data_IF_787252236203
#
_entry.id   IF_787252236203
#
_cell.length_a   1.000
_cell.length_b   1.000
_cell.length_c   1.000
_cell.angle_alpha   90.00
_cell.angle_beta   90.00
_cell.angle_gamma   90.00
#
_symmetry.space_group_name_H-M   'P 1'
#
loop_
_entity.id
_entity.type
_entity.pdbx_description
1 polymer ?
#
# COMPACT_ATOMS: atom_id res chain seq x y z
N UNK A 1 29.45 -25.49 17.84
CA UNK A 1 28.58 -24.96 18.43
C UNK A 1 27.54 -25.91 17.43
N UNK A 2 26.41 -26.45 18.69
CA UNK A 2 25.32 -27.57 17.86
C UNK A 2 24.54 -26.76 16.86
N UNK A 3 23.24 -27.33 16.99
CA UNK A 3 22.09 -27.46 16.01
C UNK A 3 21.44 -26.19 16.84
N UNK A 4 21.11 -26.64 18.24
CA UNK A 4 20.40 -25.83 19.32
C UNK A 4 20.58 -24.61 19.42
N UNK A 5 22.09 -24.92 19.75
CA UNK A 5 22.98 -23.25 20.10
C UNK A 5 22.70 -22.64 18.39
N UNK A 6 22.73 -22.98 17.85
CA UNK A 6 22.62 -22.22 16.52
C UNK A 6 21.26 -21.66 15.86
N UNK A 7 20.04 -22.60 16.91
CA UNK A 7 18.67 -21.98 16.48
C UNK A 7 18.49 -20.54 17.51
N UNK A 8 19.27 -20.83 18.56
CA UNK A 8 19.00 -19.52 19.93
C UNK A 8 19.88 -18.59 18.88
N UNK A 9 20.80 -18.60 18.94
CA UNK A 9 21.23 -17.59 18.32
C UNK A 9 21.01 -17.04 17.38
N UNK A 10 20.18 -17.56 16.07
CA UNK A 10 19.71 -17.44 15.10
C UNK A 10 18.00 -16.36 15.28
N UNK A 11 17.59 -16.73 16.08
CA UNK A 11 16.23 -16.17 17.23
C UNK A 11 16.85 -14.89 18.06
N UNK A 12 17.62 -15.00 18.55
CA UNK A 12 17.82 -13.94 18.97
C UNK A 12 18.87 -12.49 18.03
N UNK A 13 19.26 -13.21 16.64
CA UNK A 13 20.10 -11.96 16.01
C UNK A 13 18.06 -11.67 15.11
N UNK A 14 17.07 -12.44 14.51
CA UNK A 14 16.14 -12.22 14.10
C UNK A 14 15.31 -10.88 15.12
N UNK A 15 15.55 -11.29 16.64
CA UNK A 15 14.74 -10.22 17.41
C UNK A 15 15.06 -9.03 17.11
N UNK A 16 16.97 -9.11 17.20
CA UNK A 16 18.00 -7.55 17.09
C UNK A 16 17.31 -7.02 15.68
N UNK A 17 17.31 -7.85 14.85
CA UNK A 17 16.86 -7.11 13.35
C UNK A 17 15.54 -6.57 12.96
N UNK A 18 14.56 -7.07 13.90
CA UNK A 18 13.41 -6.58 13.80
C UNK A 18 13.28 -5.42 14.49
N UNK A 19 13.55 -5.07 15.62
CA UNK A 19 14.27 -4.00 16.35
C UNK A 19 14.72 -3.02 15.63
N UNK A 20 15.36 -3.36 14.95
CA UNK A 20 16.32 -2.57 14.05
C UNK A 20 15.24 -1.84 12.40
N UNK A 21 14.55 -2.57 12.36
CA UNK A 21 13.97 -2.73 11.14
C UNK A 21 12.63 -1.77 11.65
N UNK A 22 12.24 -1.65 12.66
CA UNK A 22 11.33 -0.79 13.46
C UNK A 22 11.28 0.33 13.42
N UNK A 23 12.37 0.81 14.03
CA UNK A 23 13.72 1.90 14.42
C UNK A 23 14.13 2.82 12.98
N UNK A 24 14.18 1.37 12.07
CA UNK A 24 14.73 2.51 10.88
C UNK A 24 13.73 3.06 10.01
N UNK A 25 14.12 4.17 9.22
CA UNK A 25 13.83 5.38 8.30
C UNK A 25 12.71 4.68 6.96
N UNK A 26 12.04 4.72 6.69
CA UNK A 26 10.78 4.13 5.52
C UNK A 26 12.16 4.25 4.23
N UNK A 27 12.95 5.26 4.31
CA UNK A 27 13.91 5.78 3.18
C UNK A 27 14.93 4.46 3.00
N UNK A 28 15.22 3.85 3.82
CA UNK A 28 16.57 2.77 3.64
C UNK A 28 15.83 1.27 3.97
N UNK A 29 14.34 0.81 4.22
CA UNK A 29 14.08 -0.12 4.48
C UNK A 29 12.38 -0.34 3.55
N UNK A 30 12.07 0.75 2.90
CA UNK A 30 10.66 0.89 2.33
C UNK A 30 9.46 1.84 3.30
N UNK A 31 8.34 2.12 2.51
CA UNK A 31 7.29 2.93 3.16
C UNK A 31 6.31 1.62 3.75
N UNK A 32 6.12 1.81 5.33
CA UNK A 32 5.37 0.65 5.72
C UNK A 32 3.59 1.29 5.97
N UNK A 33 3.23 1.20 4.89
CA UNK A 33 1.92 1.82 4.31
C UNK A 33 0.59 1.24 5.10
N UNK A 34 -0.16 2.19 5.75
CA UNK A 34 -0.96 2.15 6.85
C UNK A 34 -2.50 2.66 5.78
N UNK A 35 -3.67 1.42 5.76
CA UNK A 35 -4.99 2.70 5.17
C UNK A 35 -5.42 3.51 6.14
N UNK A 36 -5.68 4.43 5.53
CA UNK A 36 -5.96 5.64 6.38
C UNK A 36 -7.90 6.18 5.40
N UNK A 37 -7.52 5.75 4.59
CA UNK A 37 -9.37 6.08 4.08
C UNK A 37 -9.36 5.61 2.13
N UNK A 38 -10.33 6.62 1.87
CA UNK A 38 -10.18 7.13 0.14
C UNK A 38 -10.28 8.14 -0.43
N UNK A 39 -9.66 7.85 -1.44
CA UNK A 39 -10.01 9.67 -2.38
C UNK A 39 -11.12 9.26 -3.30
N UNK A 40 -11.19 9.97 -3.97
CA UNK A 40 -12.19 10.31 -4.74
C UNK A 40 -11.27 9.38 -6.13
N UNK A 41 -12.01 8.30 -6.92
CA UNK A 41 -11.17 7.62 -7.92
C UNK A 41 -11.05 8.92 -9.29
N UNK A 42 -11.78 9.58 -9.26
CA UNK A 42 -11.91 10.79 -10.64
C UNK A 42 -12.62 9.57 -12.14
N UNK A 43 -13.08 8.41 -11.80
CA UNK A 43 -13.22 7.34 -12.79
C UNK A 43 -14.57 7.77 -13.69
N UNK A 44 -14.80 8.93 -13.55
CA UNK A 44 -15.88 9.84 -14.24
C UNK A 44 -16.66 11.22 -14.34
N UNK A 45 -17.48 11.90 -14.38
CA UNK A 45 -18.33 12.97 -14.42
C UNK A 45 -18.89 12.79 -12.68
N UNK A 46 -19.44 11.93 -12.72
CA UNK A 46 -20.22 11.73 -11.29
C UNK A 46 -19.90 10.95 -10.72
N UNK A 47 -18.24 10.50 -10.49
CA UNK A 47 -17.50 9.39 -9.78
C UNK A 47 -17.83 9.17 -8.50
N UNK A 48 -19.01 8.25 -8.18
CA UNK A 48 -19.06 7.59 -6.75
C UNK A 48 -18.16 6.63 -6.54
N UNK A 49 -17.07 6.03 -6.84
CA UNK A 49 -16.17 5.09 -6.75
C UNK A 49 -14.83 5.91 -5.66
N UNK A 50 -14.51 5.09 -5.38
CA UNK A 50 -13.04 5.87 -4.35
C UNK A 50 -11.92 4.66 -4.17
N UNK A 51 -10.81 5.54 -5.05
CA UNK A 51 -9.38 4.43 -3.92
C UNK A 51 -9.13 4.44 -2.63
N UNK A 52 -8.35 3.58 -2.40
CA UNK A 52 -7.71 3.48 -0.90
C UNK A 52 -6.56 4.44 -0.57
N UNK A 53 -6.53 4.95 0.15
CA UNK A 53 -5.24 6.07 0.49
C UNK A 53 -4.61 5.07 1.66
N UNK A 54 -3.69 5.10 1.46
CA UNK A 54 -2.43 4.52 2.77
C UNK A 54 -1.36 5.72 3.22
N UNK A 55 -1.25 5.92 4.45
CA UNK A 55 0.03 6.68 5.37
C UNK A 55 0.85 6.09 5.76
N UNK A 56 2.31 6.44 5.38
CA UNK A 56 3.42 5.65 6.05
C UNK A 56 3.62 5.85 7.31
N UNK A 57 3.15 5.27 8.35
CA UNK A 57 3.39 4.98 9.68
C UNK A 57 4.81 5.50 10.25
N UNK A 58 6.04 5.75 9.24
CA UNK A 58 7.38 6.12 9.52
C UNK A 58 7.14 8.14 9.34
N UNK A 59 7.32 7.96 7.83
CA UNK A 59 7.64 9.00 7.92
C UNK A 59 5.64 10.31 7.56
N UNK A 60 4.96 10.03 7.52
CA UNK A 60 3.41 10.52 7.66
C UNK A 60 3.21 10.91 6.12
N UNK A 61 3.69 10.26 5.11
CA UNK A 61 3.79 10.97 3.46
C UNK A 61 2.60 9.93 3.44
N UNK A 62 1.83 10.13 2.00
CA UNK A 62 0.66 9.66 1.48
C UNK A 62 0.98 9.12 0.08
N UNK A 63 0.03 7.74 -0.17
CA UNK A 63 -0.14 7.33 -1.71
C UNK A 63 -0.59 8.23 -2.41
N UNK A 64 -1.63 8.71 -1.62
CA UNK A 64 -3.07 8.91 -2.67
C UNK A 64 -3.80 8.14 -3.31
N UNK A 65 -3.89 7.00 -3.38
CA UNK A 65 -4.34 6.31 -4.51
C UNK A 65 -3.18 6.11 -5.29
N UNK A 66 -2.13 6.03 -5.06
CA UNK A 66 -1.30 5.91 -6.10
C UNK A 66 -0.41 4.43 -6.03
N UNK A 67 -1.19 3.47 -5.15
CA UNK A 67 -1.65 2.22 -4.83
C UNK A 67 -1.75 0.78 -5.86
N UNK A 68 -1.37 -0.34 -5.73
CA UNK A 68 -1.97 -1.36 -6.51
C UNK A 68 -3.14 -1.60 -6.58
N UNK A 69 -3.91 -1.65 -5.32
CA UNK A 69 -5.63 -1.65 -5.11
C UNK A 69 -6.19 -0.45 -5.82
N UNK A 70 -5.76 0.35 -5.75
CA UNK A 70 -5.97 1.75 -6.78
C UNK A 70 -6.12 1.60 -7.84
N UNK A 71 -4.80 0.94 -8.28
CA UNK A 71 -4.95 0.61 -10.24
C UNK A 71 -5.71 0.02 -10.24
N UNK A 72 -6.12 -0.98 -9.82
CA UNK A 72 -7.15 -2.36 -9.91
C UNK A 72 -8.58 -1.87 -9.67
N UNK A 73 -9.08 -0.66 -8.81
CA UNK A 73 -10.22 -0.49 -8.74
C UNK A 73 -10.61 0.63 -10.11
N UNK A 74 -9.55 1.43 -10.40
CA UNK A 74 -9.51 2.04 -11.93
C UNK A 74 -9.81 1.33 -12.66
N UNK A 75 -8.69 -0.18 -13.21
CA UNK A 75 -9.31 -0.67 -14.26
C UNK A 75 -10.65 -1.22 -14.44
N UNK A 76 -11.28 -1.72 -13.12
CA UNK A 76 -12.52 -2.13 -13.07
C UNK A 76 -13.34 -1.27 -13.05
N UNK A 77 -13.38 0.02 -12.82
CA UNK A 77 -14.09 0.79 -13.39
C UNK A 77 -14.04 1.17 -14.92
N UNK A 78 -13.05 1.33 -15.60
CA UNK A 78 -12.50 1.19 -16.84
C UNK A 78 -13.41 0.33 -17.82
N UNK A 79 -13.54 -0.83 -17.15
CA UNK A 79 -13.67 -2.28 -17.75
C UNK A 79 -15.69 -1.67 -18.10
N UNK A 80 -16.43 -1.75 -16.52
CA UNK A 80 -17.65 -1.32 -16.80
C UNK A 80 -18.15 -0.12 -17.66
N UNK A 81 -17.66 0.72 -17.30
CA UNK A 81 -17.84 2.06 -17.78
C UNK A 81 -18.00 1.78 -19.81
N UNK A 82 -16.92 0.74 -20.12
CA UNK A 82 -16.94 0.66 -21.61
C UNK A 82 -18.13 -0.71 -21.91
N UNK A 83 -18.37 -1.53 -20.72
CA UNK A 83 -20.06 -2.07 -21.14
C UNK A 83 -20.97 -1.54 -21.31
N UNK A 84 -21.19 -0.57 -20.38
CA UNK A 84 -22.51 0.31 -20.27
C UNK A 84 -22.57 1.51 -21.60
N UNK A 85 -21.38 1.70 -21.85
CA UNK A 85 -21.32 2.72 -23.38
C UNK A 85 -21.50 4.22 -22.82
N UNK A 86 -21.34 4.54 -21.87
CA UNK A 86 -21.23 5.66 -21.42
C UNK A 86 -19.45 6.19 -21.59
N UNK A 87 -19.27 6.91 -22.93
CA UNK A 87 -18.26 7.23 -23.71
C UNK A 87 -18.78 8.62 -23.33
N UNK A 88 -17.85 9.21 -22.51
CA UNK A 88 -17.74 10.62 -22.33
C UNK A 88 -17.26 11.41 -23.02
N UNK A 89 -18.11 12.22 -23.86
CA UNK A 89 -17.62 13.21 -25.00
C UNK A 89 -17.22 14.66 -24.14
N UNK A 90 -15.47 14.73 -24.69
CA UNK A 90 -14.78 15.05 -24.53
C UNK A 90 -15.10 16.50 -24.15
#
# INVERSE_FOLDING_TARGET
MNLLEQIIATEAKLAQLRQQLAAAPCAEVGHRWKHVGGANAGCGPDCGCSVPVHRCEACGDCDYGENEEAREKLAACAAERAETGEVDAA
#
